data_IF_432895796914
#
_entry.id   IF_432895796914
#
_cell.length_a   1.000
_cell.length_b   1.000
_cell.length_c   1.000
_cell.angle_alpha   90.00
_cell.angle_beta   90.00
_cell.angle_gamma   90.00
#
_symmetry.space_group_name_H-M   'P 1'
#
loop_
_entity.id
_entity.type
_entity.pdbx_description
1 polymer ?
#
# COMPACT_ATOMS: atom_id res chain seq x y z
N UNK A 1 -8.38 20.87 5.40
CA UNK A 1 -7.25 19.84 5.92
C UNK A 1 -7.35 18.70 5.05
N UNK A 2 -6.08 18.41 4.57
CA UNK A 2 -6.01 17.23 4.16
C UNK A 2 -5.48 16.00 5.37
N UNK A 3 -6.66 15.02 5.31
CA UNK A 3 -6.45 13.85 6.67
C UNK A 3 -5.09 13.21 6.46
N UNK A 4 -4.43 12.58 7.40
CA UNK A 4 -3.52 11.79 7.47
C UNK A 4 -3.56 11.23 7.91
N UNK A 5 -3.65 9.86 7.68
CA UNK A 5 -3.72 8.57 8.24
C UNK A 5 -2.10 7.83 8.06
N UNK A 6 -2.53 6.95 9.55
CA UNK A 6 -1.11 5.73 9.74
C UNK A 6 -1.84 4.73 11.14
N UNK A 7 -0.39 3.79 11.20
CA UNK A 7 -1.31 2.91 12.04
C UNK A 7 -2.05 3.27 13.31
N UNK A 8 -1.04 4.63 13.77
CA UNK A 8 -1.86 4.88 15.26
C UNK A 8 -2.87 5.54 15.00
N UNK A 9 -3.08 6.27 13.93
CA UNK A 9 -4.73 6.90 13.74
C UNK A 9 -5.76 5.83 13.47
N UNK A 10 -5.54 5.06 12.76
CA UNK A 10 -6.40 3.72 12.71
C UNK A 10 -6.42 2.92 14.28
N UNK A 11 -5.59 2.39 14.69
CA UNK A 11 -5.94 2.07 16.12
C UNK A 11 -6.79 2.91 16.76
N UNK A 12 -6.79 4.59 16.58
CA UNK A 12 -7.56 5.10 17.44
C UNK A 12 -8.81 5.44 17.01
N UNK A 13 -8.52 4.98 15.90
CA UNK A 13 -10.05 4.85 15.11
C UNK A 13 -10.99 3.70 16.13
N UNK A 14 -10.22 2.76 15.83
CA UNK A 14 -11.15 1.43 16.10
C UNK A 14 -11.32 1.69 17.86
N UNK A 15 -10.27 1.97 19.05
CA UNK A 15 -10.71 1.76 20.07
C UNK A 15 -11.87 2.75 20.35
N UNK A 16 -11.86 3.95 19.51
CA UNK A 16 -12.97 5.11 20.25
C UNK A 16 -13.90 4.93 19.38
N UNK A 17 -14.29 3.79 18.28
CA UNK A 17 -15.41 3.71 17.82
C UNK A 17 -16.05 2.21 18.09
N UNK A 18 -15.06 1.62 18.91
CA UNK A 18 -15.80 0.22 18.85
C UNK A 18 -15.24 0.05 20.17
N UNK A 19 -14.95 0.62 20.93
CA UNK A 19 -14.83 0.20 22.65
C UNK A 19 -13.74 -0.17 23.12
N UNK A 20 -13.16 -1.07 22.25
CA UNK A 20 -12.18 -1.93 22.16
C UNK A 20 -10.75 -1.42 23.01
N UNK A 21 -9.80 -1.91 23.44
CA UNK A 21 -8.37 -1.74 24.35
C UNK A 21 -7.85 -1.18 23.01
N UNK A 22 -6.72 -0.31 23.74
CA UNK A 22 -6.09 0.38 22.32
C UNK A 22 -4.92 -1.13 21.72
N UNK A 23 -4.46 -1.74 22.85
CA UNK A 23 -3.64 -3.09 22.82
C UNK A 23 -4.35 -3.61 21.67
N UNK A 24 -5.53 -3.93 21.86
CA UNK A 24 -6.21 -4.99 21.22
C UNK A 24 -6.63 -4.26 19.71
N UNK A 25 -6.69 -3.01 19.24
CA UNK A 25 -6.74 -1.76 18.20
C UNK A 25 -5.46 -1.92 18.02
N UNK A 26 -4.67 -1.99 18.42
CA UNK A 26 -2.99 -1.95 17.66
C UNK A 26 -2.68 -3.15 17.08
N UNK A 27 -2.82 -4.26 17.63
CA UNK A 27 -2.81 -5.70 17.36
C UNK A 27 -3.72 -6.09 16.06
N UNK A 28 -4.95 -5.68 16.14
CA UNK A 28 -5.53 -6.06 14.74
C UNK A 28 -5.47 -5.10 13.49
N UNK A 29 -4.52 -4.06 13.67
CA UNK A 29 -4.02 -2.95 12.39
C UNK A 29 -2.86 -3.48 11.99
N UNK A 30 -2.11 -4.51 13.55
CA UNK A 30 -0.85 -4.66 12.49
C UNK A 30 -1.07 -6.18 11.89
N UNK A 31 -1.92 -6.66 12.61
CA UNK A 31 -2.21 -8.16 12.30
C UNK A 31 -3.08 -8.03 10.33
N UNK A 32 -3.43 -7.04 10.17
CA UNK A 32 -4.59 -6.53 8.93
C UNK A 32 -3.43 -6.43 8.10
N UNK A 33 -2.67 -5.57 8.25
CA UNK A 33 -1.44 -4.76 7.52
C UNK A 33 -0.27 -6.23 7.32
N UNK A 34 0.40 -6.70 8.30
CA UNK A 34 1.12 -8.14 8.26
C UNK A 34 0.54 -9.17 6.94
N UNK A 35 -0.57 -9.43 6.87
CA UNK A 35 -1.39 -10.21 6.26
C UNK A 35 -1.27 -10.14 4.86
N UNK A 36 -1.75 -8.16 4.83
CA UNK A 36 -1.22 -7.84 3.30
C UNK A 36 0.20 -7.75 2.63
N UNK A 37 1.03 -7.82 3.68
CA UNK A 37 2.53 -8.06 2.90
C UNK A 37 2.57 -9.08 2.76
N UNK A 38 2.63 -10.04 3.67
CA UNK A 38 2.17 -11.59 3.44
C UNK A 38 1.83 -12.03 2.05
N UNK A 39 0.77 -11.83 2.04
CA UNK A 39 0.23 -11.56 0.45
C UNK A 39 1.01 -11.21 -1.23
N UNK A 40 1.39 -9.83 -0.33
CA UNK A 40 2.95 -9.26 -1.49
C UNK A 40 4.15 -9.94 -1.35
N UNK A 41 4.40 -9.89 -0.69
CA UNK A 41 5.76 -10.89 -0.60
C UNK A 41 6.00 -12.32 -1.59
N UNK A 42 4.36 -12.95 -0.97
CA UNK A 42 4.32 -14.42 -2.23
C UNK A 42 4.06 -14.17 -3.40
N UNK A 43 3.99 -12.86 -4.02
CA UNK A 43 3.98 -12.32 -5.23
C UNK A 43 2.18 -12.69 -5.18
N UNK A 44 1.57 -12.12 -4.07
CA UNK A 44 0.24 -12.53 -4.46
C UNK A 44 -0.33 -10.95 -4.67
N UNK A 45 -1.56 -11.04 -4.50
CA UNK A 45 -2.89 -9.92 -5.09
C UNK A 45 -3.82 -9.69 -3.82
N UNK A 46 -3.84 -8.26 -3.13
CA UNK A 46 -4.53 -7.77 -1.83
C UNK A 46 -5.41 -6.79 -2.62
N UNK A 47 -6.80 -7.05 -2.35
CA UNK A 47 -7.17 -6.76 -3.29
C UNK A 47 -8.86 -6.01 -2.11
N UNK A 48 -9.10 -4.80 -2.10
CA UNK A 48 -9.91 -3.88 -0.45
C UNK A 48 -11.46 -3.72 -2.07
N UNK A 49 -12.37 -4.56 -1.83
CA UNK A 49 -13.47 -4.25 -2.67
C UNK A 49 -13.84 -2.25 -1.99
N UNK A 50 -14.05 -1.47 -2.91
CA UNK A 50 -14.14 -0.25 -2.75
C UNK A 50 -13.17 0.55 -2.68
N UNK A 51 -11.98 0.00 -2.44
CA UNK A 51 -10.58 0.79 -2.37
C UNK A 51 -9.45 0.79 -3.38
N UNK A 52 -9.71 -0.49 -3.34
CA UNK A 52 -8.41 -0.56 -4.68
C UNK A 52 -7.24 -2.10 -4.59
N UNK A 53 -6.70 -2.31 -5.46
CA UNK A 53 -5.76 -3.37 -5.47
C UNK A 53 -4.76 -3.25 -5.45
N UNK A 54 -3.75 -3.90 -4.46
CA UNK A 54 -2.17 -4.05 -4.84
C UNK A 54 -1.77 -5.28 -5.24
N UNK A 55 -0.83 -4.97 -6.24
CA UNK A 55 -0.51 -6.43 -6.86
C UNK A 55 1.25 -5.95 -7.17
N UNK A 56 1.83 -6.91 -7.54
CA UNK A 56 3.51 -7.10 -7.45
C UNK A 56 3.67 -6.57 -9.28
N UNK A 57 4.41 -6.21 -9.23
CA UNK A 57 5.06 -5.25 -10.82
C UNK A 57 6.11 -6.10 -10.87
N UNK A 58 6.60 -6.58 -11.90
CA UNK A 58 8.09 -6.75 -12.20
C UNK A 58 8.87 -5.75 -13.17
N UNK A 59 9.86 -5.32 -12.77
CA UNK A 59 10.34 -4.11 -13.33
C UNK A 59 11.12 -5.11 -13.94
N UNK A 60 12.00 -5.19 -15.22
CA UNK A 60 12.65 -5.96 -15.99
C UNK A 60 13.90 -5.24 -15.44
N UNK A 61 15.29 -6.21 -16.05
CA UNK A 61 16.33 -6.03 -15.90
C UNK A 61 16.73 -5.12 -17.25
N UNK A 62 17.43 -3.93 -17.09
CA UNK A 62 17.75 -2.70 -18.10
C UNK A 62 19.05 -2.11 -18.37
N UNK A 63 19.96 -2.06 -19.31
CA UNK A 63 20.69 -1.28 -19.92
C UNK A 63 20.70 0.14 -19.16
N UNK A 64 21.80 0.33 -17.77
CA UNK A 64 21.87 2.02 -17.95
C UNK A 64 23.26 2.77 -18.11
N UNK A 65 23.48 3.78 -17.60
CA UNK A 65 24.30 4.51 -17.34
C UNK A 65 25.28 4.77 -16.01
N UNK A 66 25.92 4.13 -15.17
CA UNK A 66 26.67 5.05 -14.07
C UNK A 66 26.78 6.53 -14.47
N UNK A 67 26.37 7.31 -12.99
CA UNK A 67 26.06 8.74 -13.47
C UNK A 67 28.02 9.11 -13.06
N UNK A 68 28.39 8.15 -12.18
CA UNK A 68 29.65 9.02 -11.94
C UNK A 68 30.42 8.15 -12.73
N UNK A 69 30.99 6.88 -13.48
CA UNK A 69 32.04 6.36 -14.37
C UNK A 69 31.39 6.46 -15.46
N UNK A 70 30.35 7.03 -16.18
CA UNK A 70 29.67 6.71 -17.20
C UNK A 70 29.76 5.63 -18.18
N UNK A 71 30.32 4.56 -17.30
CA UNK A 71 29.67 3.16 -17.89
C UNK A 71 28.70 2.46 -18.02
N UNK A 72 28.51 1.70 -18.93
CA UNK A 72 27.27 0.54 -18.85
C UNK A 72 27.36 0.42 -17.67
N UNK A 73 25.84 0.42 -17.52
CA UNK A 73 25.57 -0.99 -16.27
C UNK A 73 24.08 -1.80 -16.39
N UNK A 74 24.53 -2.84 -15.73
CA UNK A 74 23.03 -3.55 -15.66
C UNK A 74 22.05 -3.19 -15.02
N UNK A 75 21.34 -3.05 -14.93
CA UNK A 75 20.09 -2.80 -13.45
C UNK A 75 19.39 -3.59 -13.15
N UNK A 76 19.46 -4.57 -12.54
CA UNK A 76 19.09 -5.76 -12.09
C UNK A 76 16.98 -5.70 -12.13
N UNK A 77 16.71 -6.72 -12.03
CA UNK A 77 14.88 -6.78 -11.92
C UNK A 77 14.99 -6.76 -10.70
N UNK A 78 13.61 -6.20 -10.74
CA UNK A 78 13.09 -5.60 -9.13
C UNK A 78 11.44 -6.08 -9.01
N UNK A 79 11.06 -6.38 -7.61
CA UNK A 79 9.61 -6.76 -7.77
C UNK A 79 9.49 -5.30 -6.93
N UNK A 80 8.24 -4.41 -7.37
CA UNK A 80 7.41 -3.54 -6.44
C UNK A 80 6.16 -3.63 -6.53
N UNK A 81 5.42 -3.47 -5.39
CA UNK A 81 4.19 -3.25 -4.96
C UNK A 81 3.84 -2.02 -5.81
N UNK A 82 2.58 -2.00 -6.75
CA UNK A 82 1.83 -1.30 -7.30
C UNK A 82 0.11 -1.00 -6.77
N UNK A 83 0.00 0.09 -6.67
CA UNK A 83 -1.39 0.09 -5.71
C UNK A 83 -2.23 0.67 -7.48
N UNK A 84 -3.14 0.04 -7.36
CA UNK A 84 -4.84 0.33 -8.29
C UNK A 84 -5.61 0.43 -7.48
N UNK A 85 -6.12 1.74 -7.92
CA UNK A 85 -7.40 2.20 -7.30
C UNK A 85 -8.87 1.93 -7.97
N UNK A 86 -9.54 1.58 -7.00
CA UNK A 86 -10.68 0.91 -7.42
C UNK A 86 -11.55 2.23 -8.05
N UNK A 87 -12.60 2.04 -9.02
CA UNK A 87 -13.17 3.00 -9.82
C UNK A 87 -14.25 3.72 -8.81
N UNK A 88 -14.77 2.96 -7.66
CA UNK A 88 -15.41 3.75 -6.83
C UNK A 88 -14.64 4.43 -5.30
N UNK A 89 -13.10 4.51 -5.68
CA UNK A 89 -12.23 5.45 -5.15
C UNK A 89 -11.87 6.70 -5.50
N UNK A 90 -12.20 6.31 -7.06
CA UNK A 90 -11.74 7.41 -8.12
C UNK A 90 -13.09 8.51 -8.28
N UNK A 91 -13.77 8.15 -7.95
CA UNK A 91 -15.28 8.93 -8.25
C UNK A 91 -15.33 9.38 -6.59
N UNK A 92 -14.98 8.78 -5.42
CA UNK A 92 -15.06 9.35 -4.38
C UNK A 92 -14.29 10.51 -4.44
N UNK A 93 -13.61 10.51 -4.84
CA UNK A 93 -11.65 11.94 -5.14
C UNK A 93 -12.11 12.92 -6.08
N UNK A 94 -13.09 12.45 -6.89
CA UNK A 94 -13.48 13.62 -7.80
C UNK A 94 -15.02 13.92 -8.03
N UNK A 95 -15.77 13.51 -6.70
CA UNK A 95 -17.16 13.81 -7.11
C UNK A 95 -17.37 14.25 -5.61
N UNK A 96 -16.54 15.35 -5.08
CA UNK A 96 -16.84 15.96 -4.14
C UNK A 96 -17.89 17.34 -3.83
N UNK A 97 -18.83 16.98 -4.97
CA UNK A 97 -19.84 17.52 -4.56
C UNK A 97 -21.11 17.21 -3.71
N UNK A 98 -21.00 15.85 -4.09
CA UNK A 98 -21.99 14.68 -3.88
C UNK A 98 -21.97 14.70 -2.00
#
# INVERSE_FOLDING_TARGET
MPKYVNKDSLTETLYSQYHMKKKDAAEIVNTLFEEMAQALISEGTVEITGFGKFIIFDRKSRMGINPVTKEKMEIPSTKLPKFKPSQTLKNRCNNREN
#
